data_IF_626275450587
#
_entry.id   IF_626275450587
#
_cell.length_a   1.000
_cell.length_b   1.000
_cell.length_c   1.000
_cell.angle_alpha   90.00
_cell.angle_beta   90.00
_cell.angle_gamma   90.00
#
_symmetry.space_group_name_H-M   'P 1'
#
loop_
_entity.id
_entity.type
_entity.pdbx_description
1 polymer ?
#
# COMPACT_ATOMS: atom_id res chain seq x y z
N UNK A 1 -15.34 -18.75 11.14
CA UNK A 1 -15.44 -19.56 9.70
C UNK A 1 -14.60 -19.94 8.91
N UNK A 2 -13.81 -20.34 8.57
CA UNK A 2 -12.51 -20.91 7.53
C UNK A 2 -12.46 -19.39 7.05
N UNK A 3 -10.61 -19.02 7.10
CA UNK A 3 -11.06 -18.03 6.22
C UNK A 3 -10.80 -18.07 4.86
N UNK A 4 -11.72 -17.93 4.28
CA UNK A 4 -11.59 -18.31 2.84
C UNK A 4 -10.76 -17.59 2.10
N UNK A 5 -9.83 -17.60 1.26
CA UNK A 5 -8.83 -16.61 0.73
C UNK A 5 -9.64 -16.21 -0.42
N UNK A 6 -9.15 -14.62 -0.90
CA UNK A 6 -9.77 -14.38 -1.40
C UNK A 6 -9.89 -14.60 -3.00
N UNK A 7 -11.12 -15.01 -3.81
CA UNK A 7 -11.38 -15.96 -5.19
C UNK A 7 -11.42 -16.98 -4.73
N UNK A 8 -10.82 -17.98 -6.21
CA UNK A 8 -11.86 -18.98 -6.43
C UNK A 8 -10.27 -20.09 -6.13
N UNK A 9 -9.71 -19.92 -5.10
CA UNK A 9 -8.72 -20.85 -4.73
C UNK A 9 -8.53 -21.04 -3.67
N UNK A 10 -8.46 -22.40 -2.45
CA UNK A 10 -8.06 -22.67 -1.31
C UNK A 10 -7.21 -22.02 -0.56
N UNK A 11 -7.01 -21.66 0.63
CA UNK A 11 -5.87 -21.04 1.24
C UNK A 11 -4.94 -21.97 1.14
N UNK A 12 -5.33 -23.94 0.95
CA UNK A 12 -4.24 -24.60 0.91
C UNK A 12 -3.31 -24.57 -0.21
N UNK A 13 -4.47 -24.68 -1.44
CA UNK A 13 -3.57 -24.19 -2.99
C UNK A 13 -2.87 -22.79 -2.76
N UNK A 14 -3.29 -21.62 -2.38
CA UNK A 14 -2.38 -20.57 -2.27
C UNK A 14 -1.08 -21.05 -1.74
N UNK A 15 -0.92 -21.48 -0.31
CA UNK A 15 0.07 -21.96 0.39
C UNK A 15 1.29 -23.06 -0.59
N UNK A 16 0.13 -23.98 -1.19
CA UNK A 16 1.31 -25.12 -1.96
C UNK A 16 2.09 -25.15 -3.34
N UNK A 17 1.08 -23.64 -3.85
CA UNK A 17 1.22 -23.45 -4.92
C UNK A 17 1.91 -21.62 -6.12
N UNK A 18 1.91 -21.38 -4.87
CA UNK A 18 2.11 -20.00 -4.95
C UNK A 18 2.98 -19.25 -3.56
N UNK A 19 2.67 -19.41 -2.40
CA UNK A 19 3.47 -18.83 -1.42
C UNK A 19 4.81 -19.13 -1.58
N UNK A 20 5.68 -17.92 -1.42
CA UNK A 20 7.16 -17.75 -1.89
C UNK A 20 7.49 -18.90 -3.06
N UNK A 21 7.30 -18.85 -4.28
CA UNK A 21 7.57 -19.62 -5.37
C UNK A 21 6.72 -18.66 -6.49
N UNK A 22 5.82 -17.89 -6.32
CA UNK A 22 5.52 -17.04 -7.96
C UNK A 22 3.98 -16.44 -7.98
N UNK A 23 4.60 -15.16 -8.55
CA UNK A 23 3.22 -14.64 -8.32
C UNK A 23 2.05 -15.07 -8.92
N UNK A 24 0.63 -14.23 -8.07
CA UNK A 24 -0.67 -14.93 -8.64
C UNK A 24 -1.85 -13.28 -8.25
N UNK A 25 -2.41 -13.22 -9.54
CA UNK A 25 -3.20 -12.36 -9.71
C UNK A 25 -4.85 -13.23 -9.85
N UNK A 26 -5.64 -11.88 -8.79
CA UNK A 26 -6.93 -12.70 -7.94
C UNK A 26 -7.76 -11.51 -8.70
N UNK A 27 -8.47 -11.35 -9.54
CA UNK A 27 -9.65 -9.91 -9.80
C UNK A 27 -10.74 -10.45 -9.19
N UNK A 28 -11.18 -9.26 -9.12
CA UNK A 28 -12.20 -9.14 -7.50
C UNK A 28 -12.10 -9.41 -6.67
N UNK A 29 -10.68 -9.76 -6.03
CA UNK A 29 -10.24 -10.29 -4.70
C UNK A 29 -11.46 -9.96 -3.45
N UNK A 30 -11.66 -8.88 -3.33
CA UNK A 30 -12.60 -7.90 -2.57
C UNK A 30 -13.37 -7.52 -3.18
N UNK A 31 -14.92 -8.05 -3.71
CA UNK A 31 -15.63 -7.12 -4.38
C UNK A 31 -16.52 -6.30 -3.14
N UNK A 32 -16.63 -4.99 -4.23
CA UNK A 32 -16.92 -3.79 -3.12
C UNK A 32 -16.07 -3.43 -1.42
N UNK A 33 -14.62 -3.58 -1.98
CA UNK A 33 -13.97 -2.87 -0.98
C UNK A 33 -13.85 -1.46 -0.99
N UNK A 34 -14.05 -0.87 0.07
CA UNK A 34 -13.75 0.58 0.61
C UNK A 34 -12.49 1.02 1.28
N UNK A 35 -11.74 1.72 0.84
CA UNK A 35 -11.02 2.06 1.19
C UNK A 35 -10.99 3.24 2.35
N UNK A 36 -10.85 3.08 3.44
CA UNK A 36 -10.60 3.56 5.02
C UNK A 36 -10.54 4.82 4.93
N UNK A 37 -9.44 5.14 4.03
CA UNK A 37 -8.82 6.81 3.88
C UNK A 37 -9.12 7.17 2.61
N UNK A 38 -9.59 8.29 2.63
CA UNK A 38 -9.58 9.36 1.78
C UNK A 38 -7.99 9.55 0.91
N UNK A 39 -7.72 10.68 -0.30
CA UNK A 39 -6.17 10.69 -0.39
C UNK A 39 -6.70 11.77 0.62
N UNK A 40 -6.69 13.06 0.99
CA UNK A 40 -6.41 13.80 1.68
C UNK A 40 -6.66 13.79 3.09
N UNK A 41 -7.06 12.48 3.61
CA UNK A 41 -6.96 12.06 4.49
C UNK A 41 -5.37 10.93 4.95
N UNK A 42 -5.42 10.89 3.76
CA UNK A 42 -3.83 9.80 3.66
C UNK A 42 -2.57 11.23 4.19
N UNK A 43 -2.99 12.20 3.36
CA UNK A 43 -1.78 13.16 3.47
C UNK A 43 -1.55 14.05 4.48
N UNK A 44 -2.79 14.11 5.29
CA UNK A 44 -3.23 14.79 6.78
C UNK A 44 -2.26 13.69 7.35
N UNK A 45 -2.68 12.39 7.69
CA UNK A 45 -1.63 11.45 8.49
C UNK A 45 0.02 11.48 8.06
N UNK A 46 0.38 11.89 6.96
CA UNK A 46 1.58 11.78 6.70
C UNK A 46 2.23 12.71 7.39
N UNK A 47 1.74 14.41 7.98
CA UNK A 47 1.69 15.03 8.45
C UNK A 47 1.96 14.97 10.42
N UNK A 48 1.41 13.78 10.69
CA UNK A 48 2.01 13.72 12.09
C UNK A 48 3.49 12.92 12.39
N UNK A 49 4.30 13.68 13.57
CA UNK A 49 5.46 13.38 14.10
C UNK A 49 5.55 11.94 14.27
N UNK A 50 5.43 10.90 13.80
CA UNK A 50 5.23 9.30 14.56
C UNK A 50 5.09 8.59 12.93
N UNK A 51 4.50 9.60 12.28
CA UNK A 51 4.08 8.42 11.10
C UNK A 51 5.20 8.45 10.16
N UNK A 52 5.41 6.96 9.40
CA UNK A 52 6.47 7.02 8.51
C UNK A 52 5.92 6.90 6.85
N UNK A 53 6.05 8.50 6.77
CA UNK A 53 5.59 9.02 5.28
C UNK A 53 6.94 9.24 4.17
N UNK A 54 6.80 9.59 3.18
CA UNK A 54 7.16 9.55 1.83
C UNK A 54 6.78 9.64 0.67
N UNK A 55 7.19 10.94 -0.22
CA UNK A 55 6.62 11.43 -1.49
C UNK A 55 7.71 11.00 -1.88
N UNK A 56 7.85 10.16 -3.41
CA UNK A 56 8.75 9.67 -4.72
C UNK A 56 8.02 10.41 -5.87
N UNK A 57 8.59 11.33 -6.63
CA UNK A 57 8.22 11.76 -7.77
C UNK A 57 9.91 11.57 -9.06
N UNK A 58 9.56 11.74 -10.05
CA UNK A 58 10.39 11.94 -11.03
C UNK A 58 10.71 13.30 -11.65
N UNK A 59 12.03 14.50 -11.52
CA UNK A 59 11.83 16.02 -11.72
C UNK A 59 12.51 16.19 -13.12
N UNK A 60 11.84 16.49 -13.69
CA UNK A 60 11.93 17.51 -14.99
C UNK A 60 13.03 16.19 -16.45
N UNK A 61 13.76 15.24 -15.97
CA UNK A 61 13.78 14.15 -17.15
C UNK A 61 13.84 13.11 -16.58
N UNK A 62 13.80 11.71 -17.34
CA UNK A 62 13.37 10.52 -17.18
C UNK A 62 14.69 9.65 -16.30
N UNK A 63 14.70 9.51 -15.44
CA UNK A 63 15.48 8.60 -14.58
C UNK A 63 15.90 9.15 -13.51
N UNK A 64 15.41 10.74 -12.71
CA UNK A 64 15.85 11.33 -12.47
C UNK A 64 15.28 11.73 -10.82
N UNK A 65 15.60 10.36 -10.25
CA UNK A 65 14.13 9.81 -9.06
C UNK A 65 14.30 10.72 -7.65
N UNK A 66 13.24 11.60 -7.14
CA UNK A 66 13.41 12.15 -6.00
C UNK A 66 12.48 11.51 -4.93
N UNK A 67 13.47 11.83 -3.54
CA UNK A 67 12.20 11.22 -2.49
C UNK A 67 12.20 12.11 -1.37
N UNK A 68 11.26 12.90 -1.24
CA UNK A 68 11.28 13.43 0.16
C UNK A 68 10.61 12.52 1.70
N UNK A 69 10.97 12.75 2.67
CA UNK A 69 10.61 11.96 3.56
C UNK A 69 9.85 12.82 4.58
N UNK A 70 8.91 12.35 5.26
CA UNK A 70 7.92 13.28 6.70
C UNK A 70 8.42 13.45 7.84
N UNK A 71 7.75 13.99 8.74
CA UNK A 71 6.63 14.18 8.61
C UNK A 71 6.66 15.84 7.61
N UNK A 72 5.62 15.56 7.01
CA UNK A 72 5.18 16.72 6.08
C UNK A 72 4.22 18.05 6.26
N UNK A 73 4.25 18.94 5.70
CA UNK A 73 3.22 20.40 6.37
C UNK A 73 2.23 20.31 5.11
N UNK A 74 1.38 21.33 5.06
CA UNK A 74 -0.02 21.63 4.35
C UNK A 74 0.98 22.27 2.79
N UNK A 75 2.16 23.14 3.18
CA UNK A 75 2.98 23.97 1.70
C UNK A 75 3.51 21.93 0.87
N UNK A 76 3.72 21.32 1.76
CA UNK A 76 4.63 20.28 0.82
C UNK A 76 3.65 19.82 -0.34
N UNK A 77 2.60 19.51 0.38
CA UNK A 77 1.30 19.09 -0.32
C UNK A 77 1.29 20.20 -1.82
N UNK A 78 0.94 21.36 -1.09
CA UNK A 78 0.52 22.34 -2.13
C UNK A 78 1.61 22.79 -3.42
N UNK A 79 3.21 22.07 -2.96
CA UNK A 79 3.90 22.70 -3.75
C UNK A 79 4.19 21.16 -5.20
N UNK A 80 3.63 20.53 -4.61
CA UNK A 80 3.64 18.93 -5.52
C UNK A 80 2.99 19.41 -7.27
N UNK A 81 3.74 18.58 -8.01
CA UNK A 81 3.04 19.22 -9.63
C UNK A 81 1.33 18.37 -9.60
N UNK A 82 0.76 18.60 -11.00
CA UNK A 82 -0.72 18.02 -10.85
C UNK A 82 -0.64 16.38 -10.82
N UNK A 83 0.55 16.07 -11.37
CA UNK A 83 1.33 14.53 -11.98
C UNK A 83 1.98 13.93 -11.65
N UNK A 84 2.83 12.58 -12.14
CA UNK A 84 4.14 12.07 -11.57
C UNK A 84 4.77 11.76 -10.37
N UNK A 85 3.86 11.83 -9.17
CA UNK A 85 4.56 12.34 -8.15
C UNK A 85 3.65 10.61 -7.31
N UNK A 86 4.11 10.58 -6.12
CA UNK A 86 3.49 9.08 -5.18
C UNK A 86 3.54 9.23 -3.80
N UNK A 87 2.88 9.51 -2.80
CA UNK A 87 2.77 9.78 -1.38
C UNK A 87 2.57 7.89 -1.09
N UNK A 88 3.82 7.40 0.00
CA UNK A 88 3.03 6.16 0.66
C UNK A 88 3.58 6.37 2.29
N UNK A 89 2.51 5.91 3.02
CA UNK A 89 2.60 5.91 4.69
C UNK A 89 2.48 4.32 4.97
N UNK A 90 3.47 4.02 6.01
CA UNK A 90 3.91 2.64 6.73
C UNK A 90 3.27 2.62 7.47
N UNK A 91 2.79 1.57 7.79
CA UNK A 91 1.92 1.52 9.26
C UNK A 91 0.71 1.95 9.74
N UNK A 92 0.09 2.06 8.45
CA UNK A 92 -1.65 2.71 8.66
C UNK A 92 -2.41 2.03 9.88
N UNK A 93 -2.09 0.76 9.58
CA UNK A 93 -3.16 -0.38 10.67
C UNK A 93 -2.94 0.07 11.98
N UNK A 94 -1.67 0.69 12.47
CA UNK A 94 -1.50 1.09 13.54
C UNK A 94 -2.02 2.38 14.04
N UNK A 95 -2.34 3.52 13.08
CA UNK A 95 -3.19 4.53 13.21
C UNK A 95 -4.65 4.84 12.87
N UNK A 96 -5.17 4.10 12.03
CA UNK A 96 -6.65 3.79 11.28
C UNK A 96 -6.86 2.05 11.68
N UNK A 97 -7.62 2.37 12.61
CA UNK A 97 -8.42 0.74 13.22
C UNK A 97 -9.02 0.09 12.11
N UNK A 98 -9.76 0.53 11.29
CA UNK A 98 -10.87 0.11 10.19
C UNK A 98 -9.65 -0.46 9.33
N UNK A 99 -8.63 -0.02 9.10
CA UNK A 99 -7.43 -0.84 8.06
C UNK A 99 -7.13 -2.35 8.69
N UNK A 100 -7.22 -2.07 9.94
CA UNK A 100 -6.90 -3.32 10.50
C UNK A 100 -7.42 -4.84 10.27
N UNK A 101 -9.27 -4.59 9.46
CA UNK A 101 -10.01 -5.46 9.10
C UNK A 101 -9.16 -6.22 7.97
N UNK A 102 -8.83 -5.15 6.86
CA UNK A 102 -7.98 -5.87 5.99
C UNK A 102 -7.00 -6.68 6.12
N UNK A 103 -6.21 -6.93 7.08
CA UNK A 103 -5.15 -7.56 7.34
C UNK A 103 -6.01 -9.18 7.90
N UNK A 104 -7.04 -8.84 8.78
CA UNK A 104 -7.86 -9.77 9.29
C UNK A 104 -8.15 -11.04 7.83
N UNK A 105 -7.97 -10.83 6.81
CA UNK A 105 -7.70 -11.35 5.92
C UNK A 105 -6.83 -12.21 5.70
N UNK A 106 -5.89 -11.76 5.75
CA UNK A 106 -4.81 -12.45 5.81
C UNK A 106 -3.96 -13.47 6.55
N UNK A 107 -4.63 -13.77 8.01
CA UNK A 107 -4.16 -14.72 9.33
C UNK A 107 -4.31 -16.03 8.74
N UNK A 108 -4.11 -16.37 7.85
CA UNK A 108 -4.09 -18.06 7.22
C UNK A 108 -2.52 -17.85 7.36
N UNK A 109 -1.63 -16.42 7.14
CA UNK A 109 -0.44 -16.51 7.33
C UNK A 109 0.25 -15.69 9.14
N UNK A 110 1.16 -17.00 9.19
CA UNK A 110 1.67 -16.60 10.99
C UNK A 110 1.49 -15.04 11.00
N UNK A 111 1.22 -14.42 12.33
CA UNK A 111 1.03 -12.88 12.40
C UNK A 111 2.72 -12.80 12.52
N UNK A 112 3.55 -13.47 12.82
CA UNK A 112 4.94 -12.94 12.88
C UNK A 112 5.62 -12.83 11.92
N UNK A 113 4.66 -13.23 10.92
CA UNK A 113 5.19 -13.11 8.97
C UNK A 113 4.22 -11.72 8.78
N UNK A 114 3.61 -11.30 9.08
CA UNK A 114 2.71 -10.14 8.71
C UNK A 114 4.04 -8.85 9.31
N UNK A 115 3.81 -7.79 8.45
CA UNK A 115 5.06 -6.65 8.67
C UNK A 115 4.01 -5.48 9.15
N UNK A 116 3.19 -4.86 7.96
CA UNK A 116 2.34 -3.46 8.03
C UNK A 116 1.20 -3.70 7.04
N UNK A 117 0.49 -2.49 6.84
CA UNK A 117 0.02 -2.25 5.62
C UNK A 117 0.39 -0.78 5.74
N UNK A 118 1.28 -0.69 4.21
CA UNK A 118 1.51 0.95 3.42
C UNK A 118 0.58 1.02 2.56
N UNK A 119 -0.23 2.04 2.73
CA UNK A 119 -0.69 2.13 1.73
C UNK A 119 -0.29 3.79 1.21
N UNK A 120 -0.53 3.75 -0.38
CA UNK A 120 -0.16 4.46 -1.27
C UNK A 120 -1.11 5.40 -2.28
N UNK A 121 -0.58 6.94 -2.32
CA UNK A 121 -1.83 7.61 -3.24
C UNK A 121 -0.55 7.86 -4.17
N UNK A 122 -1.54 8.11 -5.69
CA UNK A 122 -0.72 8.28 -6.58
C UNK A 122 -1.78 9.14 -8.05
N UNK A 123 -1.40 10.30 -8.25
CA UNK A 123 -2.05 11.00 -9.53
C UNK A 123 -1.63 9.94 -10.79
N UNK A 124 -2.09 10.25 -12.21
CA UNK A 124 -2.10 9.69 -13.12
C UNK A 124 -0.25 10.38 -13.23
N UNK A 125 0.52 8.66 -13.98
CA UNK A 125 1.62 9.15 -14.06
C UNK A 125 2.19 8.73 -12.64
N UNK A 126 2.01 8.64 -11.51
CA UNK A 126 2.35 8.31 -10.04
C UNK A 126 2.69 7.24 -10.28
N UNK A 127 4.60 6.90 -10.13
CA UNK A 127 4.98 5.46 -9.43
C UNK A 127 6.60 6.07 -8.52
N UNK A 128 6.33 4.62 -7.97
CA UNK A 128 7.99 4.56 -7.22
C UNK A 128 9.22 3.93 -8.29
N UNK A 129 9.00 3.45 -9.60
CA UNK A 129 9.57 2.61 -10.61
C UNK A 129 9.60 1.51 -10.43
N UNK A 130 10.69 0.65 -11.62
CA UNK A 130 10.36 -0.72 -11.16
C UNK A 130 11.71 -0.81 -10.39
N UNK A 131 11.45 -2.28 -9.33
CA UNK A 131 11.95 -2.45 -8.14
C UNK A 131 11.61 -3.98 -7.50
N UNK A 132 12.35 -4.38 -6.88
CA UNK A 132 12.30 -5.61 -6.55
C UNK A 132 11.85 -5.48 -4.68
N UNK A 133 11.40 -6.62 -3.71
CA UNK A 133 11.22 -6.40 -2.54
C UNK A 133 11.89 -7.80 -2.23
N UNK A 134 12.19 -7.63 -0.77
CA UNK A 134 13.01 -9.08 0.32
C UNK A 134 11.71 -9.42 0.10
N UNK A 135 10.45 -9.33 0.54
CA UNK A 135 9.57 -10.25 1.20
C UNK A 135 8.09 -10.01 0.56
N UNK A 136 7.55 -11.12 1.04
CA UNK A 136 5.97 -11.09 0.16
C UNK A 136 5.22 -10.19 -0.04
N UNK A 137 4.62 -9.89 -0.55
CA UNK A 137 3.79 -8.48 -0.79
C UNK A 137 2.12 -9.17 -1.25
N UNK A 138 0.84 -8.21 -0.91
CA UNK A 138 -0.09 -8.57 -1.40
C UNK A 138 -0.43 -7.18 -1.86
N UNK A 139 -0.62 -6.62 -3.45
CA UNK A 139 -1.27 -5.55 -4.10
C UNK A 139 -2.80 -5.60 -3.88
N UNK A 140 -3.59 -4.34 -2.95
CA UNK A 140 -4.64 -4.33 -3.52
C UNK A 140 -5.18 -3.07 -4.07
N UNK A 141 -6.01 -3.17 -4.82
CA UNK A 141 -6.14 -1.73 -5.54
C UNK A 141 -7.69 -1.56 -4.73
N UNK A 142 -8.40 0.08 -4.45
CA UNK A 142 -8.64 0.28 -3.87
C UNK A 142 -9.38 1.82 -4.57
N UNK A 143 -8.79 2.00 -5.55
CA UNK A 143 -9.63 3.24 -6.15
C UNK A 143 -9.70 3.04 -7.73
#
# INVERSE_FOLDING_TARGET
>A
MPCTFPGDISVETFLQEYWQKQPLLIRNAFPGIENPLTPDELAGLACEDEINARIVFERHEQGNWHVQHGPFDEQDFEELPENNWTLLVTDVEKHVPEARALIDHFRFIPDWRIDDLMVSFAPEGGSVGPHTDAYDVFLIQTH
#
